data_IF_564911797891
#
_entry.id   IF_564911797891
#
_cell.length_a   1.000
_cell.length_b   1.000
_cell.length_c   1.000
_cell.angle_alpha   90.00
_cell.angle_beta   90.00
_cell.angle_gamma   90.00
#
_symmetry.space_group_name_H-M   'P 1'
#
loop_
_entity.id
_entity.type
_entity.pdbx_description
1 polymer ?
#
# COMPACT_ATOMS: atom_id res chain seq x y z
N UNK A 1 21.01 5.25 -4.26
CA UNK A 1 21.47 4.20 -3.29
C UNK A 1 20.32 3.35 -3.47
N UNK A 2 20.92 1.81 -3.91
CA UNK A 2 19.38 0.77 -4.09
C UNK A 2 19.41 0.09 -2.87
N UNK A 3 18.13 0.46 -2.29
CA UNK A 3 18.64 -0.59 -0.78
C UNK A 3 18.32 -2.06 -0.93
N UNK A 4 18.22 -2.19 -2.01
CA UNK A 4 18.45 -3.67 -2.30
C UNK A 4 17.47 -4.85 -1.31
N UNK A 5 16.37 -4.79 -0.99
CA UNK A 5 15.57 -5.06 -0.18
C UNK A 5 15.43 -6.68 -0.14
N UNK A 6 15.85 -7.24 -0.96
CA UNK A 6 15.88 -9.03 -0.96
C UNK A 6 17.62 -9.33 -0.63
N UNK A 7 18.17 -8.67 -0.61
CA UNK A 7 19.58 -9.17 -0.44
C UNK A 7 20.21 -9.87 0.65
N UNK A 8 19.18 -9.46 1.80
CA UNK A 8 19.15 -10.17 3.32
C UNK A 8 17.76 -10.06 3.79
N UNK A 9 18.00 -10.43 5.56
CA UNK A 9 16.36 -10.40 5.66
C UNK A 9 16.18 -9.01 6.71
N UNK A 10 17.89 -8.35 7.30
CA UNK A 10 17.96 -7.04 7.88
C UNK A 10 17.65 -6.53 7.14
N UNK A 11 17.98 -6.25 5.30
CA UNK A 11 17.29 -5.30 4.49
C UNK A 11 15.71 -5.33 4.09
N UNK A 12 15.15 -6.19 4.01
CA UNK A 12 13.47 -6.46 4.41
C UNK A 12 13.23 -6.33 5.39
N UNK A 13 13.66 -6.08 6.75
CA UNK A 13 13.03 -5.79 7.62
C UNK A 13 13.45 -4.05 7.88
N UNK A 14 13.68 -3.64 6.92
CA UNK A 14 13.87 -1.60 6.93
C UNK A 14 12.98 -1.51 5.55
N UNK A 15 12.96 -2.31 4.82
CA UNK A 15 12.01 -2.80 3.81
C UNK A 15 10.78 -1.90 4.23
N UNK A 16 10.13 -3.50 5.17
CA UNK A 16 9.12 -3.40 5.88
C UNK A 16 8.74 -2.36 6.87
N UNK A 17 9.71 -1.62 7.63
CA UNK A 17 9.76 -0.33 8.11
C UNK A 17 9.71 0.84 7.10
N UNK A 18 9.87 0.91 6.34
CA UNK A 18 9.77 2.12 5.30
C UNK A 18 8.08 1.78 4.31
N UNK A 19 7.84 0.71 4.00
CA UNK A 19 6.07 0.31 4.13
C UNK A 19 5.10 0.89 5.12
N UNK A 20 5.59 0.42 6.32
CA UNK A 20 5.10 0.97 7.60
C UNK A 20 4.76 1.93 7.28
N UNK A 21 5.78 3.18 7.17
CA UNK A 21 5.51 4.24 7.38
C UNK A 21 4.80 4.95 6.32
N UNK A 22 5.04 4.85 5.16
CA UNK A 22 4.00 4.95 3.98
C UNK A 22 2.95 4.58 4.28
N UNK A 23 2.29 3.39 4.43
CA UNK A 23 1.18 3.00 4.27
C UNK A 23 0.33 3.90 5.57
N UNK A 24 1.14 4.21 6.53
CA UNK A 24 0.34 4.22 7.78
C UNK A 24 -0.24 6.13 7.54
N UNK A 25 1.15 7.01 6.83
CA UNK A 25 1.06 8.14 6.31
C UNK A 25 -0.47 8.24 5.64
N UNK A 26 -0.72 7.29 4.40
CA UNK A 26 -1.46 7.73 3.75
C UNK A 26 -3.01 6.68 4.02
N UNK A 27 -3.02 5.81 5.01
CA UNK A 27 -4.10 5.03 5.75
C UNK A 27 -5.27 6.24 5.99
N UNK A 28 -5.66 7.18 7.00
CA UNK A 28 -6.43 8.43 6.87
C UNK A 28 -7.37 8.14 5.47
N UNK A 29 -6.59 8.26 4.21
CA UNK A 29 -7.42 9.05 2.94
C UNK A 29 -8.21 7.74 2.32
N UNK A 30 -7.69 6.45 2.59
CA UNK A 30 -8.53 5.21 2.87
C UNK A 30 -9.55 5.55 3.66
N UNK A 31 -10.08 6.18 5.09
CA UNK A 31 -10.84 6.14 5.58
C UNK A 31 -11.61 7.30 5.71
N UNK A 32 -11.33 8.42 4.58
CA UNK A 32 -11.89 9.39 4.56
C UNK A 32 -13.43 9.09 3.92
N UNK A 33 -14.74 10.11 4.60
CA UNK A 33 -15.98 9.82 4.30
C UNK A 33 -16.39 10.20 2.80
N UNK A 34 -15.81 11.25 2.53
CA UNK A 34 -16.02 12.09 1.20
C UNK A 34 -15.32 10.91 -0.18
N UNK A 35 -13.93 10.37 0.11
CA UNK A 35 -13.83 9.81 -0.94
C UNK A 35 -14.32 8.41 -0.65
N UNK A 36 -14.93 7.84 0.49
CA UNK A 36 -15.47 6.98 0.53
C UNK A 36 -16.77 6.75 -0.57
N UNK A 37 -17.38 8.05 0.03
CA UNK A 37 -18.60 8.54 -0.96
C UNK A 37 -18.22 8.41 -2.66
N UNK A 38 -16.69 8.33 -3.07
CA UNK A 38 -16.25 8.33 -4.39
C UNK A 38 -16.17 7.39 -4.95
N UNK A 39 -15.64 6.18 -4.53
CA UNK A 39 -14.85 5.06 -4.53
C UNK A 39 -15.12 3.81 -4.02
N UNK A 40 -16.11 2.65 -3.95
CA UNK A 40 -16.78 1.99 -3.50
C UNK A 40 -15.99 0.79 -3.07
N UNK A 41 -15.78 0.62 -2.04
CA UNK A 41 -15.11 -0.34 -1.34
C UNK A 41 -13.54 0.22 -1.56
N UNK A 42 -13.07 1.59 -1.21
CA UNK A 42 -11.62 2.08 -0.89
C UNK A 42 -11.19 1.90 0.18
N UNK A 43 -11.99 1.57 1.58
CA UNK A 43 -11.66 1.38 2.78
C UNK A 43 -10.87 0.01 2.73
N UNK A 44 -11.18 -0.93 1.70
CA UNK A 44 -10.66 -2.26 1.48
C UNK A 44 -9.36 -2.50 1.08
N UNK A 45 -8.99 -1.23 0.19
CA UNK A 45 -7.73 -0.92 -0.67
C UNK A 45 -6.70 -0.75 0.28
N UNK A 46 -6.97 -0.43 1.30
CA UNK A 46 -6.08 -0.41 2.58
C UNK A 46 -5.07 -1.40 2.76
N UNK A 47 -4.00 -1.19 2.56
CA UNK A 47 -2.88 -2.45 3.27
C UNK A 47 -1.96 -2.37 4.38
N UNK A 48 -2.40 -1.54 4.99
CA UNK A 48 -1.58 -1.33 6.41
C UNK A 48 -1.50 -2.38 7.28
N UNK A 49 -2.99 -3.06 7.50
CA UNK A 49 -3.06 -3.82 8.73
C UNK A 49 -2.28 -5.28 7.59
N UNK A 50 -1.80 -5.79 6.33
CA UNK A 50 -1.32 -6.41 6.07
C UNK A 50 0.13 -6.30 5.92
N UNK A 51 0.75 -4.74 6.26
CA UNK A 51 1.97 -4.65 6.37
C UNK A 51 2.47 -4.73 7.75
N UNK A 52 1.32 -4.94 8.86
CA UNK A 52 1.73 -4.67 10.10
C UNK A 52 1.35 -6.55 10.53
N UNK A 53 0.87 -7.11 9.82
CA UNK A 53 0.93 -8.56 9.85
C UNK A 53 2.37 -9.14 9.63
N UNK A 54 2.82 -8.78 8.42
CA UNK A 54 3.99 -8.98 7.72
C UNK A 54 5.35 -8.71 8.63
N UNK A 55 5.11 -7.53 9.80
CA UNK A 55 5.86 -7.01 10.55
C UNK A 55 5.74 -7.71 12.17
N UNK A 56 4.63 -8.19 12.24
CA UNK A 56 4.28 -9.15 13.40
C UNK A 56 5.23 -10.46 13.06
N UNK A 57 4.81 -11.17 12.12
CA UNK A 57 5.23 -12.36 11.57
C UNK A 57 7.02 -12.42 11.69
N UNK A 58 7.48 -11.23 11.66
CA UNK A 58 9.75 -11.31 11.30
C UNK A 58 9.37 -10.63 12.46
N UNK A 59 9.03 -10.24 13.28
CA UNK A 59 9.12 -9.33 15.21
C UNK A 59 10.26 -7.81 14.21
N UNK A 60 9.93 -7.24 13.72
CA UNK A 60 9.49 -6.00 12.91
C UNK A 60 9.13 -4.80 13.55
N UNK A 61 9.59 -4.11 14.59
CA UNK A 61 9.31 -2.61 15.17
C UNK A 61 9.59 -1.88 14.06
N UNK A 62 8.59 -0.78 14.16
CA UNK A 62 8.72 0.14 13.79
C UNK A 62 9.89 1.15 13.61
N UNK A 63 10.36 1.92 12.83
CA UNK A 63 11.27 2.67 12.84
C UNK A 63 11.41 3.58 14.53
N UNK A 64 10.39 4.22 14.58
CA UNK A 64 10.32 5.07 15.82
C UNK A 64 11.02 6.15 16.05
N UNK A 65 10.52 7.05 14.41
CA UNK A 65 10.86 8.46 14.63
C UNK A 65 9.70 9.14 14.43
N UNK A 66 9.32 10.35 15.04
CA UNK A 66 8.27 11.01 14.71
C UNK A 66 7.96 11.74 13.12
N UNK A 67 7.72 10.59 12.22
CA UNK A 67 7.61 11.54 11.07
C UNK A 67 6.41 11.99 11.24
N UNK A 68 6.27 13.54 11.33
CA UNK A 68 5.11 14.56 11.14
C UNK A 68 4.47 14.08 9.52
N UNK A 69 3.31 13.59 9.72
CA UNK A 69 2.42 13.19 9.03
C UNK A 69 1.72 14.75 8.27
N UNK A 70 1.53 14.98 7.36
CA UNK A 70 0.91 16.16 6.63
C UNK A 70 -0.72 15.77 6.63
N UNK A 71 -1.37 16.19 6.87
CA UNK A 71 -3.09 16.19 6.49
C UNK A 71 -3.02 16.23 5.29
N UNK A 72 -3.23 15.37 4.66
CA UNK A 72 -3.60 15.20 2.81
C UNK A 72 -5.12 15.39 2.56
N UNK A 73 -5.60 16.12 1.94
CA UNK A 73 -6.65 16.46 1.83
C UNK A 73 -6.78 16.90 -0.14
N UNK A 74 -8.22 16.74 -0.32
CA UNK A 74 -9.17 17.17 -1.63
C UNK A 74 -7.85 16.54 -2.93
N UNK A 75 -7.96 17.37 -3.76
CA UNK A 75 -7.36 16.86 -4.44
C UNK A 75 -6.00 16.25 -4.55
N UNK A 76 -5.18 16.72 -3.55
CA UNK A 76 -4.01 15.70 -3.12
C UNK A 76 -4.08 14.57 -2.78
N UNK A 77 -4.94 13.98 -1.86
CA UNK A 77 -4.84 12.56 -1.39
C UNK A 77 -5.48 11.68 -2.86
N UNK A 78 -6.44 12.44 -3.63
CA UNK A 78 -6.43 11.43 -5.32
C UNK A 78 -5.07 11.23 -5.72
N UNK A 79 -4.32 12.65 -5.73
CA UNK A 79 -2.94 11.93 -6.32
C UNK A 79 -2.06 10.99 -5.17
N UNK A 80 -2.05 11.43 -4.23
CA UNK A 80 -1.70 10.02 -3.04
C UNK A 80 -2.44 8.25 -3.93
N UNK A 81 -3.25 8.51 -3.59
CA UNK A 81 -4.32 7.05 -3.88
C UNK A 81 -3.80 6.68 -5.09
N UNK A 82 -3.42 7.29 -6.10
CA UNK A 82 -3.03 6.95 -7.48
C UNK A 82 -1.40 6.45 -7.20
N UNK A 83 -0.61 7.43 -6.68
CA UNK A 83 0.87 7.02 -6.52
C UNK A 83 0.50 5.58 -5.68
N UNK A 84 0.07 5.36 -4.47
CA UNK A 84 0.14 4.32 -3.32
C UNK A 84 -0.55 3.08 -4.08
N UNK A 85 -1.74 3.28 -4.96
CA UNK A 85 -1.95 1.94 -6.10
C UNK A 85 -1.46 1.68 -7.18
N UNK A 86 -0.50 2.85 -7.67
CA UNK A 86 0.34 2.39 -8.88
C UNK A 86 1.78 1.55 -8.56
N UNK A 87 1.73 1.72 -7.11
CA UNK A 87 3.25 0.62 -6.80
C UNK A 87 3.12 -0.20 -6.47
N UNK A 88 1.84 -0.75 -6.82
CA UNK A 88 1.39 -2.28 -6.36
C UNK A 88 1.54 -3.20 -8.03
N UNK A 89 1.88 -2.51 -8.87
CA UNK A 89 2.85 -3.08 -10.21
C UNK A 89 3.87 -3.20 -9.55
N UNK A 90 4.50 -2.14 -9.40
CA UNK A 90 6.07 -2.97 -8.72
C UNK A 90 5.77 -4.04 -7.48
N UNK A 91 5.23 -4.48 -6.93
CA UNK A 91 4.93 -4.81 -5.96
C UNK A 91 5.09 -6.55 -6.96
N UNK A 92 4.12 -6.99 -7.73
CA UNK A 92 4.21 -8.35 -8.01
C UNK A 92 5.72 -8.58 -8.74
N UNK A 93 6.49 -7.42 -8.81
CA UNK A 93 8.08 -7.94 -9.27
C UNK A 93 8.42 -8.12 -8.48
N UNK A 94 8.59 -7.80 -7.11
CA UNK A 94 8.96 -7.81 -5.77
C UNK A 94 8.57 -9.15 -5.01
N UNK A 95 7.57 -9.19 -5.30
CA UNK A 95 7.21 -10.65 -4.96
C UNK A 95 7.98 -11.60 -5.52
N UNK A 96 8.14 -11.92 -6.76
CA UNK A 96 9.16 -12.58 -7.72
C UNK A 96 10.40 -12.93 -6.98
N UNK A 97 10.83 -11.69 -6.66
CA UNK A 97 12.51 -11.04 -5.71
C UNK A 97 12.20 -11.84 -4.32
N UNK A 98 11.45 -12.00 -3.86
CA UNK A 98 11.48 -12.59 -2.29
C UNK A 98 11.50 -13.92 -2.61
N UNK A 99 11.64 -14.54 -3.36
CA UNK A 99 11.63 -16.24 -3.03
C UNK A 99 13.07 -16.51 -3.59
N UNK A 100 14.08 -15.21 -3.61
CA UNK A 100 15.76 -15.21 -3.21
C UNK A 100 15.72 -15.44 -2.22
N UNK A 101 15.22 -15.22 -0.82
CA UNK A 101 15.34 -15.07 0.52
C UNK A 101 14.55 -16.14 1.61
N UNK A 102 13.71 -17.27 0.77
CA UNK A 102 13.05 -18.00 1.32
C UNK A 102 11.74 -17.62 2.31
N UNK A 103 11.23 -16.44 1.63
CA UNK A 103 10.08 -15.77 2.49
C UNK A 103 8.78 -16.27 2.58
N UNK A 104 8.64 -16.95 0.94
CA UNK A 104 7.59 -17.77 0.23
C UNK A 104 6.08 -17.80 0.80
N UNK A 105 6.21 -17.94 2.13
CA UNK A 105 4.99 -18.13 3.18
C UNK A 105 4.60 -17.18 3.92
N UNK A 106 4.99 -15.83 3.93
CA UNK A 106 5.16 -15.03 4.88
C UNK A 106 4.89 -13.78 4.28
N UNK A 107 3.95 -13.42 3.57
CA UNK A 107 4.32 -12.09 2.58
C UNK A 107 2.99 -11.69 2.00
N UNK A 108 1.68 -11.56 2.99
CA UNK A 108 0.44 -10.99 2.75
C UNK A 108 0.49 -9.78 1.94
N UNK A 109 1.29 -8.56 2.63
CA UNK A 109 1.34 -7.46 1.49
C UNK A 109 1.81 -7.58 0.16
N UNK A 110 2.54 -8.09 -0.48
CA UNK A 110 3.12 -8.14 -1.56
C UNK A 110 1.82 -9.19 -2.48
N UNK A 111 1.21 -10.15 -2.08
CA UNK A 111 0.51 -11.17 -3.00
C UNK A 111 -0.82 -10.99 -3.59
N UNK A 112 -1.03 -10.12 -3.16
CA UNK A 112 -2.68 -10.21 -3.74
C UNK A 112 -2.65 -8.73 -4.49
N UNK A 113 -3.82 -9.44 -5.82
CA UNK A 113 -3.22 -9.06 -7.38
C UNK A 113 -4.05 -7.61 -7.20
N UNK A 114 -3.71 -6.64 -7.74
CA UNK A 114 -4.01 -4.75 -8.49
C UNK A 114 -4.81 -4.72 -9.68
N UNK A 115 -4.79 -6.00 -10.77
CA UNK A 115 -4.92 -5.51 -11.90
C UNK A 115 -5.93 -4.97 -12.41
N UNK A 116 -7.05 -5.32 -11.23
CA UNK A 116 -8.54 -5.13 -11.71
C UNK A 116 -9.64 -4.51 -11.50
N UNK A 117 -9.12 -3.85 -10.07
CA UNK A 117 -10.32 -2.90 -8.78
C UNK A 117 -10.35 -1.55 -9.59
N UNK A 118 -9.19 -0.65 -10.11
CA UNK A 118 -8.91 0.58 -10.03
C UNK A 118 -9.81 0.88 -11.21
N UNK A 119 -9.80 0.13 -12.31
CA UNK A 119 -10.43 0.12 -13.75
C UNK A 119 -12.41 0.15 -13.45
N UNK A 120 -13.00 -0.14 -12.73
CA UNK A 120 -14.38 -0.76 -12.85
C UNK A 120 -14.74 1.29 -11.76
N UNK A 121 -13.86 1.59 -10.45
CA UNK A 121 -14.42 2.06 -9.72
C UNK A 121 -14.92 3.71 -10.19
N UNK A 122 -13.32 4.13 -11.39
CA UNK A 122 -14.39 5.34 -11.91
C UNK A 122 -14.63 5.43 -12.97
N UNK A 123 -14.78 4.46 -13.82
CA UNK A 123 -15.49 4.46 -14.87
C UNK A 123 -17.48 4.32 -14.52
N UNK A 124 -17.35 3.54 -13.70
CA UNK A 124 -19.08 3.33 -13.38
C UNK A 124 -19.59 4.53 -13.10
N UNK A 125 -18.83 6.11 -12.71
CA UNK A 125 -20.01 7.21 -12.53
C UNK A 125 -19.56 8.33 -13.83
N UNK A 126 -19.04 7.79 -14.97
CA UNK A 126 -18.97 8.36 -16.34
C UNK A 126 -20.19 8.12 -17.04
N UNK A 127 -20.90 7.13 -17.08
CA UNK A 127 -22.25 6.27 -17.33
C UNK A 127 -23.17 6.44 -16.36
N UNK A 128 -23.38 7.67 -15.47
CA UNK A 128 -24.61 7.63 -14.80
C UNK A 128 -24.96 9.04 -14.74
N UNK A 129 -24.64 9.92 -15.19
CA UNK A 129 -24.66 11.68 -15.15
C UNK A 129 -24.89 12.02 -16.79
N UNK A 130 -25.08 10.69 -17.75
CA UNK A 130 -25.30 11.13 -19.25
C UNK A 130 -26.94 10.59 -19.88
N UNK A 131 -28.02 10.09 -18.50
CA UNK A 131 -29.10 9.40 -18.63
C UNK A 131 -30.10 10.44 -18.04
#
# INVERSE_FOLDING_TARGET
>A
MSMNPFASHDNYRKFLQAQYEFHSTVNPIYQDAQLAGQFDGLTDLARLDRVKSDMKDLEVEPYGKDVETSVITGSEAIGWLYCVEGSNVGAAILYKESGKIDLKRRLWCISSGVTRRWSYAALARHQSQDR
#
